data_IF_588297280955
#
_entry.id   IF_588297280955
#
_cell.length_a   1.000
_cell.length_b   1.000
_cell.length_c   1.000
_cell.angle_alpha   90.00
_cell.angle_beta   90.00
_cell.angle_gamma   90.00
#
_symmetry.space_group_name_H-M   'P 1'
#
loop_
_entity.id
_entity.type
_entity.pdbx_description
1 polymer ?
#
# COMPACT_ATOMS: atom_id res chain seq x y z
N UNK A 1 -9.80 -18.83 -1.48
CA UNK A 1 -10.57 -18.47 -0.99
C UNK A 1 -12.13 -17.35 -1.35
N UNK A 2 -11.05 -15.80 -1.83
CA UNK A 2 -11.18 -15.03 -2.07
C UNK A 2 -11.54 -15.02 -3.37
N UNK A 3 -10.97 -16.13 -4.53
CA UNK A 3 -11.20 -16.06 -5.46
C UNK A 3 -12.12 -16.25 -6.89
N UNK A 4 -13.20 -16.62 -5.66
CA UNK A 4 -14.34 -17.03 -5.99
C UNK A 4 -16.04 -16.34 -5.10
N UNK A 5 -15.55 -15.97 -4.09
CA UNK A 5 -16.14 -15.27 -3.44
C UNK A 5 -15.54 -13.86 -3.01
N UNK A 6 -15.88 -12.80 -3.93
CA UNK A 6 -15.00 -11.23 -3.85
C UNK A 6 -16.66 -10.50 -2.97
N UNK A 7 -17.95 -10.93 -2.94
CA UNK A 7 -18.95 -9.87 -2.40
C UNK A 7 -18.85 -10.25 -1.41
N UNK A 8 -18.44 -10.54 -0.20
CA UNK A 8 -17.98 -10.51 1.10
C UNK A 8 -17.34 -9.20 1.71
N UNK A 9 -15.86 -9.51 0.42
CA UNK A 9 -15.09 -7.94 0.98
C UNK A 9 -15.78 -6.69 0.81
N UNK A 10 -16.82 -6.34 0.34
CA UNK A 10 -17.39 -5.25 -0.10
C UNK A 10 -18.90 -5.05 1.06
N UNK A 11 -19.45 -6.53 1.44
CA UNK A 11 -20.18 -6.09 2.22
C UNK A 11 -20.12 -5.83 3.29
N UNK A 12 -20.96 -4.93 3.70
CA UNK A 12 -20.86 -3.82 5.14
C UNK A 12 -21.13 -4.25 6.34
N UNK A 13 -21.77 -5.77 6.11
CA UNK A 13 -21.90 -6.48 7.61
C UNK A 13 -20.44 -7.65 7.81
N UNK A 14 -19.77 -7.59 6.90
CA UNK A 14 -18.25 -8.83 7.30
C UNK A 14 -17.03 -7.44 8.05
N UNK A 15 -17.32 -5.76 7.59
CA UNK A 15 -16.34 -5.55 7.63
C UNK A 15 -15.69 -5.38 8.55
N UNK A 16 -15.65 -5.88 9.96
CA UNK A 16 -14.78 -5.97 10.91
C UNK A 16 -14.41 -6.91 10.84
N UNK A 17 -14.38 -8.29 9.97
CA UNK A 17 -13.67 -9.55 9.37
C UNK A 17 -12.92 -8.44 8.55
N UNK A 18 -13.21 -8.19 7.43
CA UNK A 18 -12.26 -7.61 6.17
C UNK A 18 -11.37 -7.35 6.76
N UNK A 19 -11.64 -6.21 8.03
CA UNK A 19 -10.36 -5.58 8.74
C UNK A 19 -9.34 -5.83 9.58
N UNK A 20 -9.79 -6.92 10.21
CA UNK A 20 -9.02 -8.23 11.16
C UNK A 20 -8.52 -8.98 10.35
N UNK A 21 -8.76 -9.75 8.95
CA UNK A 21 -7.73 -9.87 8.08
C UNK A 21 -6.89 -9.08 7.32
N UNK A 22 -7.03 -7.73 6.81
CA UNK A 22 -6.14 -6.95 6.36
C UNK A 22 -4.81 -6.48 6.85
N UNK A 23 -5.30 -6.22 8.35
CA UNK A 23 -4.44 -6.32 9.52
C UNK A 23 -3.79 -7.28 9.91
N UNK A 24 -3.79 -8.56 10.23
CA UNK A 24 -3.76 -9.68 10.20
C UNK A 24 -2.62 -10.28 8.71
N UNK A 25 -2.99 -9.85 7.82
CA UNK A 25 -2.71 -10.05 6.25
C UNK A 25 -0.99 -8.89 6.25
N UNK A 26 -1.25 -7.95 6.25
CA UNK A 26 0.18 -6.83 6.66
C UNK A 26 0.68 -7.68 7.33
N UNK A 27 0.29 -7.87 9.06
CA UNK A 27 1.17 -8.19 10.07
C UNK A 27 2.15 -9.49 9.06
N UNK A 28 1.70 -10.40 8.61
CA UNK A 28 1.90 -11.39 7.99
C UNK A 28 3.03 -11.21 6.96
N UNK A 29 2.86 -10.17 6.53
CA UNK A 29 4.24 -9.42 5.35
C UNK A 29 5.47 -10.25 6.22
N UNK A 30 5.66 -9.82 7.83
CA UNK A 30 7.31 -10.29 8.54
C UNK A 30 7.65 -11.28 8.45
N UNK A 31 6.70 -12.41 8.31
CA UNK A 31 6.70 -13.63 8.46
C UNK A 31 7.61 -14.32 8.45
N UNK A 32 8.66 -15.49 9.35
CA UNK A 32 9.37 -15.89 8.98
C UNK A 32 9.69 -16.44 7.08
N UNK A 33 8.24 -17.30 7.60
CA UNK A 33 8.21 -17.97 6.40
C UNK A 33 7.73 -17.65 4.62
N UNK A 34 8.38 -17.64 3.85
CA UNK A 34 7.94 -16.99 2.53
C UNK A 34 6.76 -17.45 1.98
N UNK A 35 5.81 -18.88 2.41
CA UNK A 35 4.49 -19.19 2.01
C UNK A 35 3.67 -18.43 2.48
N UNK A 36 3.97 -18.02 4.19
CA UNK A 36 3.04 -17.23 4.73
C UNK A 36 2.99 -15.59 4.21
N UNK A 37 4.06 -15.19 3.97
CA UNK A 37 4.09 -13.47 2.93
C UNK A 37 3.21 -14.05 1.79
N UNK A 38 3.30 -15.18 0.60
CA UNK A 38 3.19 -14.82 -0.21
C UNK A 38 1.66 -15.17 -0.14
N UNK A 39 1.01 -15.61 0.92
CA UNK A 39 -0.55 -16.14 0.75
C UNK A 39 -0.99 -14.04 1.62
N UNK A 40 -0.13 -14.17 2.58
CA UNK A 40 -0.64 -12.71 3.23
C UNK A 40 -0.68 -11.71 2.21
N UNK A 41 0.82 -11.76 0.97
CA UNK A 41 0.75 -10.49 0.07
C UNK A 41 -0.51 -11.00 -0.81
N UNK A 42 -1.27 -11.94 -1.43
CA UNK A 42 -2.32 -12.46 -2.14
C UNK A 42 -3.95 -11.76 -1.20
N UNK A 43 -4.00 -12.32 -0.08
CA UNK A 43 -4.99 -11.59 0.66
C UNK A 43 -4.60 -10.07 1.18
N UNK A 44 -3.72 -9.57 1.38
CA UNK A 44 -3.99 -8.13 1.04
C UNK A 44 -4.64 -7.47 -0.59
N UNK A 45 -3.82 -8.42 -1.47
CA UNK A 45 -4.57 -7.85 -3.00
C UNK A 45 -5.62 -7.67 -3.40
N UNK A 46 -6.13 -9.18 -2.62
CA UNK A 46 -7.69 -9.41 -2.64
C UNK A 46 -8.60 -7.97 -2.34
N UNK A 47 -8.03 -7.49 -1.02
CA UNK A 47 -8.52 -6.39 -0.22
C UNK A 47 -8.25 -5.17 -0.94
N UNK A 48 -6.91 -4.87 -1.39
CA UNK A 48 -6.63 -4.05 -2.12
C UNK A 48 -7.76 -3.63 -3.40
N UNK A 49 -8.06 -5.15 -3.92
CA UNK A 49 -8.91 -4.47 -5.30
C UNK A 49 -10.43 -4.58 -4.86
N UNK A 50 -11.03 -5.01 -4.00
CA UNK A 50 -12.25 -5.06 -3.59
C UNK A 50 -12.32 -3.04 -2.87
N UNK A 51 -11.55 -2.47 -2.87
CA UNK A 51 -11.57 -1.08 -2.55
C UNK A 51 -12.16 -0.09 -3.38
N UNK A 52 -13.30 0.69 -2.94
CA UNK A 52 -13.40 2.25 -4.01
C UNK A 52 -12.51 3.12 -3.17
N UNK A 53 -11.16 2.51 -4.74
CA UNK A 53 -10.33 3.73 -4.63
C UNK A 53 -10.75 5.18 -5.23
N UNK A 54 -11.86 5.47 -5.47
CA UNK A 54 -12.31 6.99 -5.78
C UNK A 54 -12.74 7.55 -4.24
N UNK A 55 -13.54 7.01 -3.43
CA UNK A 55 -13.54 7.16 -1.77
C UNK A 55 -11.98 7.38 -1.23
N UNK A 56 -11.17 6.50 -1.86
CA UNK A 56 -9.76 6.69 -0.68
C UNK A 56 -9.46 7.29 -1.22
N UNK A 57 -9.35 8.23 -2.27
CA UNK A 57 -8.38 8.89 -3.15
C UNK A 57 -9.24 10.39 -2.22
N UNK A 58 -10.66 10.10 -2.51
CA UNK A 58 -11.20 11.87 -1.75
C UNK A 58 -10.74 11.48 -0.08
N UNK A 59 -10.69 10.74 0.57
CA UNK A 59 -9.99 10.52 2.16
C UNK A 59 -8.60 11.22 2.05
N UNK A 60 -7.98 10.73 1.19
CA UNK A 60 -6.08 11.07 0.99
C UNK A 60 -6.11 12.43 0.84
N UNK A 61 -7.15 12.94 -0.13
CA UNK A 61 -7.13 14.53 -0.25
C UNK A 61 -7.93 15.21 0.55
N UNK A 62 -8.43 15.51 0.75
CA UNK A 62 -9.22 15.63 2.50
C UNK A 62 -9.02 14.94 4.17
N UNK A 63 -7.87 14.66 4.62
CA UNK A 63 -7.58 13.75 5.94
C UNK A 63 -8.53 14.01 7.05
N UNK A 64 -8.84 15.68 6.67
CA UNK A 64 -9.79 16.48 8.20
C UNK A 64 -10.97 15.74 7.93
N UNK A 65 -11.16 15.29 7.11
CA UNK A 65 -13.10 14.79 6.86
C UNK A 65 -12.96 13.63 7.59
N UNK A 66 -13.87 13.45 7.94
CA UNK A 66 -14.74 12.44 9.13
C UNK A 66 -14.28 11.72 10.01
N UNK A 67 -14.42 11.43 11.28
CA UNK A 67 -13.97 10.48 11.99
C UNK A 67 -14.75 9.39 11.58
N UNK A 68 -15.65 9.51 11.60
CA UNK A 68 -16.64 8.33 11.10
C UNK A 68 -16.63 7.50 10.04
N UNK A 69 -15.10 7.03 9.34
CA UNK A 69 -15.20 6.22 8.45
C UNK A 69 -14.55 5.28 9.12
N UNK A 70 -15.34 3.66 8.61
CA UNK A 70 -14.92 2.62 8.97
C UNK A 70 -13.99 1.63 7.76
N UNK A 71 -13.29 0.67 8.49
CA UNK A 71 -12.75 -0.14 7.43
C UNK A 71 -11.53 -0.02 7.10
N UNK A 72 -10.52 -1.10 6.68
CA UNK A 72 -8.92 -0.83 6.91
C UNK A 72 -8.08 0.06 6.59
N UNK A 73 -8.72 0.92 5.04
CA UNK A 73 -8.11 1.87 4.27
C UNK A 73 -8.80 2.68 4.36
N UNK A 74 -10.03 2.80 5.06
CA UNK A 74 -11.08 4.29 5.00
C UNK A 74 -10.63 4.85 6.08
N UNK A 75 -10.14 4.27 7.64
CA UNK A 75 -10.35 4.70 8.89
C UNK A 75 -9.13 5.77 8.93
N UNK A 76 -7.87 5.27 8.61
CA UNK A 76 -6.97 6.33 8.60
C UNK A 76 -5.99 6.00 7.31
N UNK A 77 -6.78 6.32 6.10
CA UNK A 77 -5.81 5.99 5.41
C UNK A 77 -5.10 6.69 4.49
N UNK A 78 -3.96 7.39 4.96
CA UNK A 78 -2.65 7.96 4.51
C UNK A 78 -1.67 6.92 5.67
N UNK A 79 -2.26 6.76 6.64
CA UNK A 79 -1.33 5.96 7.46
C UNK A 79 -1.74 4.18 7.23
N UNK A 80 -2.58 3.98 7.19
CA UNK A 80 -2.24 2.49 6.35
C UNK A 80 -2.04 2.25 4.96
N UNK A 81 -2.11 3.06 3.75
CA UNK A 81 -1.87 3.57 2.56
C UNK A 81 0.03 3.42 3.07
N UNK A 82 0.50 4.05 3.71
CA UNK A 82 1.96 4.34 4.48
C UNK A 82 2.64 3.07 4.72
N UNK A 83 1.81 2.67 5.59
CA UNK A 83 2.48 1.46 6.81
C UNK A 83 2.52 0.35 5.35
N UNK A 84 1.41 -0.35 4.85
CA UNK A 84 1.42 -0.79 3.64
C UNK A 84 2.50 -1.00 2.89
N UNK A 85 2.37 0.21 2.25
CA UNK A 85 3.47 0.61 1.19
C UNK A 85 4.78 0.07 1.83
N UNK A 86 5.18 0.55 2.54
CA UNK A 86 6.72 -0.09 3.62
C UNK A 86 6.75 -1.12 3.73
N UNK A 87 5.53 -2.36 4.50
CA UNK A 87 5.62 -3.54 4.25
C UNK A 87 5.86 -3.97 2.88
N UNK A 88 5.16 -3.88 1.72
CA UNK A 88 5.25 -4.86 0.53
C UNK A 88 6.68 -3.74 0.27
N UNK A 89 7.55 -3.23 0.48
CA UNK A 89 8.92 -2.55 -0.36
C UNK A 89 9.46 -2.80 0.36
N UNK A 90 9.55 -3.80 1.55
CA UNK A 90 10.28 -4.50 2.15
C UNK A 90 10.44 -6.11 2.00
N UNK A 91 9.73 -6.12 1.29
CA UNK A 91 9.44 -7.88 0.31
C UNK A 91 10.64 -7.62 -0.47
N UNK A 92 10.72 -6.52 -1.67
CA UNK A 92 11.70 -6.45 -2.32
C UNK A 92 13.06 -6.33 -1.37
N UNK A 93 13.35 -7.43 -2.06
CA UNK A 93 14.87 -7.62 -1.39
C UNK A 93 16.34 -7.91 -2.56
N UNK A 94 17.98 -8.01 -2.98
CA UNK A 94 18.11 -8.37 -4.08
C UNK A 94 18.01 -9.74 -4.12
N UNK A 95 18.42 -10.67 -3.40
CA UNK A 95 18.32 -11.97 -3.41
C UNK A 95 17.09 -12.42 -3.74
N UNK A 96 16.22 -11.87 -4.14
CA UNK A 96 14.65 -12.51 -3.95
C UNK A 96 14.28 -13.52 -4.43
N UNK A 97 14.93 -14.84 -4.81
CA UNK A 97 14.60 -15.73 -5.71
C UNK A 97 13.18 -16.54 -5.60
N UNK A 98 12.29 -16.50 -4.92
CA UNK A 98 11.40 -16.92 -5.22
C UNK A 98 9.23 -15.56 -5.44
N UNK A 99 9.92 -15.60 -7.64
CA UNK A 99 9.12 -15.24 -7.92
C UNK A 99 7.79 -14.77 -8.00
N UNK A 100 6.90 -16.20 -7.05
CA UNK A 100 4.92 -16.20 -7.23
C UNK A 100 5.21 -15.01 -5.92
N UNK A 101 5.72 -14.64 -5.04
CA UNK A 101 6.10 -13.67 -3.80
C UNK A 101 6.11 -11.93 -4.22
N UNK A 102 7.10 -12.09 -5.34
CA UNK A 102 7.68 -11.00 -6.36
C UNK A 102 6.62 -9.96 -7.00
N UNK A 103 5.93 -11.26 -7.89
CA UNK A 103 4.53 -10.89 -8.34
C UNK A 103 3.61 -10.19 -7.94
N UNK A 104 3.49 -10.83 -7.31
CA UNK A 104 2.10 -10.63 -6.09
C UNK A 104 2.27 -8.75 -5.28
N UNK A 105 3.95 -8.57 -4.90
CA UNK A 105 3.91 -7.81 -4.21
C UNK A 105 4.06 -6.37 -5.36
N UNK A 106 4.99 -6.90 -6.65
CA UNK A 106 4.77 -5.84 -7.47
C UNK A 106 3.33 -5.66 -8.02
N UNK A 107 2.53 -6.08 -8.27
CA UNK A 107 1.25 -6.33 -8.37
C UNK A 107 0.28 -5.43 -7.18
N UNK A 108 0.96 -5.27 -6.04
CA UNK A 108 -0.25 -4.72 -5.04
C UNK A 108 0.68 -3.30 -4.86
N UNK A 109 1.91 -3.12 -5.76
CA UNK A 109 2.30 -2.20 -5.31
C UNK A 109 2.12 -1.07 -6.87
N UNK A 110 1.83 -1.62 -7.69
CA UNK A 110 1.12 -0.90 -9.24
C UNK A 110 0.28 -0.42 -8.39
N UNK A 111 -0.83 -1.38 -8.04
CA UNK A 111 -2.29 -0.55 -7.76
C UNK A 111 -2.17 0.35 -6.99
N UNK A 112 -1.31 0.34 -5.75
CA UNK A 112 -1.09 1.61 -4.74
C UNK A 112 -0.33 2.69 -5.65
N UNK A 113 0.39 2.30 -6.80
CA UNK A 113 0.89 3.63 -7.73
C UNK A 113 -0.11 4.21 -8.69
N UNK A 114 -1.03 3.11 -8.77
CA UNK A 114 -2.08 3.84 -9.58
C UNK A 114 -2.92 4.47 -8.98
N UNK A 115 -3.27 4.31 -7.64
CA UNK A 115 -3.81 5.05 -6.72
C UNK A 115 -2.91 6.67 -6.46
N UNK A 116 -2.11 6.35 -5.72
CA UNK A 116 -1.17 7.72 -5.80
C UNK A 116 -1.31 8.86 -7.26
N UNK A 117 -1.09 8.40 -8.32
CA UNK A 117 -1.10 8.79 -9.66
C UNK A 117 -2.63 9.74 -9.60
N UNK A 118 -4.04 9.45 -8.80
CA UNK A 118 -4.68 9.84 -8.99
C UNK A 118 -5.27 11.12 -8.03
N UNK A 119 -4.76 11.23 -6.51
CA UNK A 119 -4.59 12.31 -5.68
C UNK A 119 -4.23 13.29 -6.79
N UNK A 120 -3.66 13.46 -7.36
CA UNK A 120 -3.43 14.78 -8.24
C UNK A 120 -4.06 15.49 -9.01
N UNK A 121 -4.94 14.75 -9.59
CA UNK A 121 -6.11 14.91 -10.82
C UNK A 121 -7.19 15.40 -10.27
N UNK A 122 -7.38 15.33 -8.75
CA UNK A 122 -8.78 15.79 -8.13
C UNK A 122 -8.80 17.49 -7.43
N UNK A 123 -7.47 17.80 -7.27
CA UNK A 123 -7.04 19.04 -7.33
C UNK A 123 -7.36 20.53 -8.25
N UNK A 124 -6.63 20.04 -9.11
CA UNK A 124 -6.56 20.84 -10.82
C UNK A 124 -8.43 21.47 -10.81
N UNK A 125 -9.51 21.03 -10.03
CA UNK A 125 -10.54 21.75 -10.34
C UNK A 125 -11.17 22.65 -9.82
N UNK A 126 -10.54 22.79 -8.38
CA UNK A 126 -11.48 23.37 -7.20
C UNK A 126 -10.24 24.36 -6.55
N UNK A 127 -10.57 25.64 -7.05
CA UNK A 127 -10.28 27.19 -6.33
C UNK A 127 -8.89 27.05 -5.91
N UNK A 128 -8.23 28.50 -6.92
CA UNK A 128 -7.10 29.37 -6.35
C UNK A 128 -7.78 29.85 -4.73
N UNK A 129 -7.08 29.94 -3.77
CA UNK A 129 -6.60 30.53 -2.37
C UNK A 129 -6.75 29.59 -1.00
N UNK A 130 -6.19 29.74 -0.64
CA UNK A 130 -5.74 29.51 1.21
C UNK A 130 -5.16 28.35 1.43
N UNK A 131 -3.68 27.97 1.74
CA UNK A 131 -3.41 27.79 3.40
C UNK A 131 -2.00 27.02 3.21
N UNK A 132 -1.20 27.85 3.60
CA UNK A 132 -0.14 26.89 3.81
C UNK A 132 0.08 26.41 4.97
N UNK A 133 -1.16 25.87 5.85
CA UNK A 133 -0.73 24.65 6.58
C UNK A 133 -0.75 23.84 6.25
N UNK A 134 -1.77 23.70 4.49
CA UNK A 134 -2.38 22.30 4.27
C UNK A 134 -1.20 21.85 3.33
N UNK A 135 -0.48 22.59 3.49
CA UNK A 135 0.57 22.03 2.60
C UNK A 135 1.63 21.11 3.52
N UNK A 136 1.76 21.04 4.51
CA UNK A 136 2.68 20.36 5.38
C UNK A 136 1.95 19.15 5.70
N UNK A 137 0.62 18.43 5.53
CA UNK A 137 0.21 16.83 5.88
C UNK A 137 0.42 16.26 4.20
N UNK A 138 0.67 16.96 3.31
CA UNK A 138 0.84 16.63 1.88
C UNK A 138 1.77 15.76 1.73
N UNK A 139 3.18 15.90 2.75
CA UNK A 139 4.41 15.91 2.34
C UNK A 139 4.99 14.71 2.49
N UNK A 140 4.68 13.35 2.17
CA UNK A 140 4.98 12.05 2.07
C UNK A 140 4.62 10.77 1.28
N UNK A 141 3.09 11.00 1.17
CA UNK A 141 2.43 9.98 0.40
C UNK A 141 2.51 10.43 -1.13
N UNK A 142 3.38 10.13 -1.60
CA UNK A 142 3.17 10.67 -3.69
C UNK A 142 4.21 9.51 -4.51
N UNK A 143 3.65 9.48 -5.81
CA UNK A 143 4.16 8.36 -6.82
C UNK A 143 5.89 8.91 -6.40
N UNK A 144 6.00 10.03 -6.28
CA UNK A 144 7.72 10.01 -6.14
C UNK A 144 8.37 9.81 -5.02
N UNK A 145 7.65 9.71 -3.72
CA UNK A 145 7.94 8.93 -2.48
C UNK A 145 7.89 7.48 -3.02
N UNK A 146 6.73 6.83 -3.26
CA UNK A 146 6.92 5.48 -3.39
C UNK A 146 7.98 5.23 -4.14
N UNK A 147 8.57 5.55 -5.46
CA UNK A 147 9.75 5.29 -6.04
C UNK A 147 10.92 5.73 -5.63
N UNK A 148 11.08 6.70 -4.42
CA UNK A 148 12.45 6.66 -4.16
C UNK A 148 12.53 5.36 -3.25
N UNK A 149 11.25 5.22 -2.32
CA UNK A 149 11.47 3.75 -1.63
C UNK A 149 11.77 2.35 -2.30
N UNK A 150 11.31 2.21 -3.45
CA UNK A 150 11.50 1.01 -4.01
C UNK A 150 13.25 0.93 -5.21
N UNK A 151 13.69 2.24 -5.00
CA UNK A 151 14.77 2.47 -5.39
C UNK A 151 15.90 2.59 -3.85
N UNK A 152 15.70 2.73 -2.58
CA UNK A 152 16.21 2.31 -2.08
C UNK A 152 16.50 0.66 -1.48
N UNK A 153 15.05 0.41 -1.56
CA UNK A 153 15.33 -1.42 -1.13
C UNK A 153 15.76 -1.99 -2.38
N UNK A 154 16.10 -1.69 -3.34
CA UNK A 154 16.55 -2.62 -4.66
C UNK A 154 18.51 -1.62 -4.53
N UNK A 155 18.58 -0.66 -4.03
CA UNK A 155 19.88 -0.48 -4.19
C UNK A 155 20.71 -0.95 -2.69
N UNK A 156 19.88 -1.85 -1.71
CA UNK A 156 20.69 -1.57 -0.63
C UNK A 156 21.98 -2.40 -0.92
N UNK A 157 21.96 -3.49 -1.94
CA UNK A 157 23.07 -4.52 -2.33
C UNK A 157 23.90 -3.69 -2.68
N UNK A 158 24.37 -2.48 -3.57
CA UNK A 158 25.41 -1.99 -4.21
C UNK A 158 25.96 -1.38 -2.64
N UNK A 159 25.40 -1.11 -1.79
CA UNK A 159 26.04 -0.78 -0.48
C UNK A 159 26.41 -1.91 0.64
N UNK A 160 25.97 -3.18 0.55
CA UNK A 160 26.21 -3.78 1.58
C UNK A 160 26.85 -5.53 0.98
N UNK A 161 26.98 -5.75 -0.30
CA UNK A 161 27.34 -6.68 -1.12
C UNK A 161 28.59 -5.85 -2.32
N UNK A 162 29.45 -5.50 -2.16
CA UNK A 162 30.69 -5.23 -3.18
C UNK A 162 31.29 -7.11 -3.09
N UNK A 163 30.06 -7.41 -4.73
CA UNK A 163 30.78 -9.16 -4.28
C UNK A 163 32.43 -8.81 -4.74
N UNK A 164 33.35 -9.59 -3.46
CA UNK A 164 34.24 -9.77 -3.32
C UNK A 164 34.38 -10.98 -4.35
N UNK A 165 35.12 -9.98 -5.90
CA UNK A 165 36.04 -10.98 -6.73
C UNK A 165 37.44 -11.30 -6.20
N UNK A 166 37.49 -11.96 -5.66
CA UNK A 166 38.50 -12.78 -4.87
C UNK A 166 38.56 -13.65 -6.30
N UNK A 167 39.95 -13.26 -6.35
CA UNK A 167 40.52 -13.37 -7.88
C UNK A 167 41.78 -14.49 -7.20
#
# INVERSE_FOLDING_TARGET
>A
MSAHCTSFLTDEKYNDYVCSFAEYGQSFLAHPHVWVRLAATQLVGFILAALDVDRVVKLLNNPENDDSQTGYMYSKPVDTLRSLTLDLVAQIHPDMTFEQLADQVVKNLIFIAKMLKSINKLDVGNNEQNDESNRKINNNLSLPWLVRKLRRAVNVEITQAPKSTSV
#
